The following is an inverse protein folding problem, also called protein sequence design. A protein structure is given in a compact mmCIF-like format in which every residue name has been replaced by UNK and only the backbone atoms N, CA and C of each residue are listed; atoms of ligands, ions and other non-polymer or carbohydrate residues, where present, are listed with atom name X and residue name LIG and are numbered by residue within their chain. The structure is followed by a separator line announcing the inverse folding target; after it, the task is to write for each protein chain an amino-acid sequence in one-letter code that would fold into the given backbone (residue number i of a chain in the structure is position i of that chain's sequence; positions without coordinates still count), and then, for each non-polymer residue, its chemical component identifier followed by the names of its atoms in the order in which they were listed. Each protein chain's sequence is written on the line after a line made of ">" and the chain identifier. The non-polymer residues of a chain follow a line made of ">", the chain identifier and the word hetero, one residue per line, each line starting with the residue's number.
data_IF_245703394489
#
_entry.id   IF_245703394489
#
_cell.length_a   1.000
_cell.length_b   1.000
_cell.length_c   1.000
_cell.angle_alpha   90.00
_cell.angle_beta   90.00
_cell.angle_gamma   90.00
#
_symmetry.space_group_name_H-M   'P 1'
#
loop_
_entity.id
_entity.type
_entity.pdbx_description
1 polymer ?
#
# COMPACT_ATOMS: atom_id res chain seq x y z
N UNK A 1 6.15 15.75 50.22
CA UNK A 1 7.37 14.90 49.91
C UNK A 1 7.26 14.69 48.38
N UNK A 2 8.27 15.02 47.27
CA UNK A 2 8.04 14.97 46.15
C UNK A 2 8.97 13.72 45.68
N UNK A 3 8.26 12.77 45.33
CA UNK A 3 8.66 11.31 44.61
C UNK A 3 10.17 11.94 44.15
N UNK A 4 10.76 10.35 43.68
CA UNK A 4 12.34 10.50 42.91
C UNK A 4 11.62 10.57 41.69
N UNK A 5 10.58 10.04 41.09
CA UNK A 5 10.09 10.32 39.45
C UNK A 5 9.91 11.38 39.22
N UNK A 6 9.08 12.41 40.14
CA UNK A 6 8.97 13.74 39.70
C UNK A 6 10.12 14.68 39.76
N UNK A 7 11.16 14.11 40.42
CA UNK A 7 12.48 14.75 40.47
C UNK A 7 12.92 14.60 39.28
N UNK A 8 13.11 13.23 38.49
CA UNK A 8 13.43 13.01 37.01
C UNK A 8 12.53 13.66 36.09
N UNK A 9 11.65 14.14 35.91
CA UNK A 9 10.74 14.54 34.91
C UNK A 9 11.02 16.10 35.21
N UNK A 10 11.67 16.86 36.32
CA UNK A 10 11.90 17.99 36.10
C UNK A 10 12.97 18.58 35.74
N UNK A 11 14.28 17.83 35.64
CA UNK A 11 15.41 17.77 35.15
C UNK A 11 15.84 17.69 33.86
N UNK A 12 14.80 16.95 33.16
CA UNK A 12 14.27 16.88 31.42
C UNK A 12 14.44 17.97 30.59
N UNK A 13 14.03 18.94 31.42
CA UNK A 13 13.30 20.23 30.81
C UNK A 13 13.87 21.77 30.58
N UNK A 14 15.34 21.38 30.59
CA UNK A 14 16.05 22.50 30.49
C UNK A 14 17.41 21.77 29.14
N UNK A 15 17.39 21.92 27.76
CA UNK A 15 17.62 22.13 26.87
C UNK A 15 17.31 22.03 25.58
N UNK A 16 16.41 23.58 25.16
CA UNK A 16 15.68 23.88 23.81
C UNK A 16 17.46 24.76 23.34
N UNK A 17 18.10 24.01 22.42
CA UNK A 17 18.64 24.91 21.42
C UNK A 17 18.24 26.08 20.56
N UNK A 18 18.45 26.77 20.19
CA UNK A 18 17.64 27.33 18.92
C UNK A 18 17.75 27.00 17.78
N UNK A 19 16.89 26.29 17.00
CA UNK A 19 17.30 25.93 15.51
C UNK A 19 17.11 27.05 14.93
N UNK A 20 17.76 27.70 13.91
CA UNK A 20 17.71 28.84 12.69
C UNK A 20 16.75 28.31 11.95
N UNK A 21 15.82 29.29 11.65
CA UNK A 21 14.69 28.77 10.70
C UNK A 21 15.16 29.98 9.24
N UNK A 22 15.51 29.40 8.38
CA UNK A 22 15.97 30.26 7.11
C UNK A 22 13.95 30.25 6.80
N UNK A 23 13.86 31.74 6.78
CA UNK A 23 12.82 31.96 6.15
C UNK A 23 12.85 31.47 4.37
N UNK A 24 11.14 30.72 4.03
CA UNK A 24 11.37 30.87 2.17
C UNK A 24 10.10 31.71 2.18
N UNK A 25 10.68 33.14 1.35
CA UNK A 25 9.28 33.79 1.22
C UNK A 25 8.79 32.90 -0.05
N UNK A 26 7.49 32.78 -0.05
CA UNK A 26 6.25 32.58 -1.00
C UNK A 26 5.68 33.78 -1.01
N UNK A 27 5.12 34.25 -2.21
CA UNK A 27 4.29 35.07 -2.93
C UNK A 27 3.28 34.58 -3.03
N UNK A 28 2.22 35.29 -2.85
CA UNK A 28 0.75 34.31 -3.22
C UNK A 28 0.81 34.82 -4.68
N UNK A 29 0.19 33.87 -5.60
CA UNK A 29 -0.68 34.29 -7.02
C UNK A 29 -1.47 34.63 -7.11
N UNK A 30 -2.36 35.57 -7.58
CA UNK A 30 -3.84 36.43 -7.54
C UNK A 30 -4.49 35.52 -8.54
N UNK A 31 -5.26 34.60 -8.23
CA UNK A 31 -6.04 34.30 -8.87
C UNK A 31 -6.89 35.30 -9.89
N UNK A 32 -6.92 35.51 -11.06
CA UNK A 32 -7.90 36.15 -12.12
C UNK A 32 -8.57 34.96 -12.83
N UNK A 33 -9.68 35.34 -12.55
CA UNK A 33 -10.97 34.83 -13.65
C UNK A 33 -10.93 35.27 -14.72
N UNK A 34 -10.76 34.57 -15.91
CA UNK A 34 -11.01 34.74 -17.25
C UNK A 34 -12.28 34.65 -17.38
N UNK A 35 -13.28 35.27 -17.86
CA UNK A 35 -14.87 35.13 -18.49
C UNK A 35 -14.22 34.99 -20.10
N UNK A 36 -14.09 33.87 -20.44
CA UNK A 36 -14.00 33.77 -21.93
C UNK A 36 -15.13 32.96 -22.39
N UNK A 37 -15.80 34.66 -23.11
CA UNK A 37 -17.26 35.24 -24.28
C UNK A 37 -16.75 34.34 -25.61
N UNK A 38 -17.08 33.22 -26.27
CA UNK A 38 -17.07 33.20 -27.45
C UNK A 38 -18.92 32.67 -27.88
N UNK A 39 -19.42 33.71 -28.70
CA UNK A 39 -20.67 33.25 -29.05
C UNK A 39 -20.01 32.28 -30.00
N UNK A 40 -21.51 31.51 -30.16
CA UNK A 40 -21.42 30.25 -31.27
C UNK A 40 -22.22 30.85 -32.67
N UNK A 41 -21.51 30.78 -33.60
CA UNK A 41 -22.91 30.98 -34.78
C UNK A 41 -23.66 29.96 -34.89
N UNK A 42 -25.10 30.28 -34.80
CA UNK A 42 -26.08 29.12 -35.49
C UNK A 42 -25.86 28.69 -36.92
N UNK A 43 -26.64 27.55 -37.24
CA UNK A 43 -26.77 28.09 -38.65
C UNK A 43 -26.40 26.33 -39.25
N UNK A 44 -26.99 25.27 -39.15
CA UNK A 44 -27.79 24.63 -39.83
C UNK A 44 -28.17 22.83 -39.66
N UNK A 45 -29.41 22.94 -40.38
CA UNK A 45 -30.37 21.77 -39.26
C UNK A 45 -29.62 20.56 -40.09
N UNK A 46 -30.33 19.32 -38.95
CA UNK A 46 -30.51 17.64 -39.42
C UNK A 46 -30.33 17.47 -40.51
N UNK A 47 -30.01 16.46 -40.84
CA UNK A 47 -30.02 15.44 -41.84
C UNK A 47 -30.62 13.98 -41.35
N UNK A 48 -31.76 14.15 -41.17
CA UNK A 48 -32.35 12.48 -41.38
C UNK A 48 -31.83 11.97 -42.46
N UNK A 49 -31.32 10.46 -41.99
CA UNK A 49 -31.10 9.49 -42.60
C UNK A 49 -31.56 8.19 -41.88
N UNK A 50 -32.82 7.66 -42.62
CA UNK A 50 -33.26 6.43 -42.46
C UNK A 50 -32.65 5.26 -42.18
N UNK A 51 -33.74 4.07 -41.12
CA UNK A 51 -32.91 3.03 -41.28
C UNK A 51 -33.39 1.96 -42.70
N UNK A 52 -32.36 1.20 -43.04
CA UNK A 52 -32.34 0.38 -44.02
C UNK A 52 -31.35 -0.66 -44.39
N UNK A 53 -30.54 -1.36 -43.93
CA UNK A 53 -30.08 -3.05 -44.49
C UNK A 53 -29.77 -3.75 -43.37
N UNK A 54 -30.56 -4.47 -43.12
CA UNK A 54 -30.18 -6.04 -42.47
C UNK A 54 -28.80 -6.54 -43.46
N UNK A 55 -27.23 -6.76 -42.97
CA UNK A 55 -27.07 -8.15 -43.28
C UNK A 55 -27.29 -9.53 -42.71
N UNK A 56 -27.82 -10.31 -43.93
CA UNK A 56 -28.02 -11.58 -42.69
C UNK A 56 -26.17 -12.26 -42.35
N UNK A 57 -26.11 -12.99 -41.63
CA UNK A 57 -25.50 -13.37 -40.71
C UNK A 57 -25.63 -14.90 -41.16
N UNK A 58 -24.83 -15.55 -41.62
CA UNK A 58 -25.33 -16.88 -42.00
C UNK A 58 -23.42 -17.74 -42.44
N UNK A 59 -22.85 -17.95 -41.58
CA UNK A 59 -22.13 -19.49 -41.91
C UNK A 59 -22.27 -19.78 -41.08
N UNK A 60 -22.31 -21.25 -41.30
CA UNK A 60 -23.03 -22.89 -40.85
C UNK A 60 -22.01 -23.42 -39.53
N UNK A 61 -22.83 -23.63 -38.65
CA UNK A 61 -22.59 -24.60 -37.41
C UNK A 61 -21.30 -25.91 -37.83
N UNK A 62 -20.71 -25.56 -37.67
CA UNK A 62 -19.37 -27.29 -37.55
C UNK A 62 -19.68 -27.26 -35.64
N UNK A 63 -19.86 -28.88 -35.33
CA UNK A 63 -20.08 -29.12 -33.97
C UNK A 63 -18.33 -29.80 -33.79
N UNK A 64 -17.66 -28.90 -33.17
CA UNK A 64 -16.14 -29.99 -32.74
C UNK A 64 -16.62 -30.38 -31.67
N UNK A 65 -16.47 -31.86 -31.02
CA UNK A 65 -17.18 -32.76 -30.23
C UNK A 65 -16.53 -32.30 -28.93
N UNK A 66 -17.40 -32.22 -27.67
CA UNK A 66 -17.57 -31.91 -26.48
C UNK A 66 -16.36 -33.46 -25.99
N UNK A 67 -15.85 -32.69 -25.33
CA UNK A 67 -14.79 -33.15 -24.35
C UNK A 67 -15.18 -32.92 -22.93
N UNK A 68 -15.93 -33.38 -22.82
CA UNK A 68 -16.57 -33.44 -20.86
C UNK A 68 -15.41 -34.22 -20.70
N UNK A 69 -14.23 -34.06 -19.91
CA UNK A 69 -13.22 -34.48 -18.81
C UNK A 69 -14.06 -33.73 -17.61
N UNK A 70 -14.57 -34.13 -16.64
CA UNK A 70 -15.00 -33.60 -15.09
C UNK A 70 -13.71 -34.24 -14.64
N UNK A 71 -13.14 -32.83 -14.24
CA UNK A 71 -11.54 -33.06 -13.25
C UNK A 71 -12.07 -32.23 -12.45
N UNK A 72 -11.94 -32.32 -11.04
CA UNK A 72 -12.06 -31.34 -9.84
C UNK A 72 -10.91 -30.45 -9.95
N UNK A 73 -11.11 -29.12 -9.92
CA UNK A 73 -9.92 -28.36 -9.91
C UNK A 73 -9.62 -28.11 -8.43
N UNK A 74 -8.89 -29.22 -7.47
CA UNK A 74 -8.31 -29.11 -6.55
C UNK A 74 -7.44 -28.25 -6.98
N UNK A 75 -7.35 -26.98 -6.83
CA UNK A 75 -5.91 -26.14 -6.75
C UNK A 75 -5.43 -26.47 -5.81
N UNK A 76 -4.42 -27.34 -5.66
CA UNK A 76 -3.53 -27.98 -4.69
C UNK A 76 -2.82 -26.90 -4.63
N UNK A 77 -2.53 -26.33 -3.95
CA UNK A 77 -0.68 -25.37 -3.71
C UNK A 77 -0.09 -26.20 -3.35
N UNK A 78 0.62 -27.27 -4.25
CA UNK A 78 1.68 -27.54 -3.59
C UNK A 78 2.54 -26.27 -3.81
N UNK A 79 3.17 -26.18 -2.99
CA UNK A 79 4.31 -25.07 -2.33
C UNK A 79 5.37 -25.50 -3.47
N UNK A 80 5.27 -24.57 -4.35
CA UNK A 80 6.50 -24.46 -5.36
C UNK A 80 7.08 -23.21 -4.82
N UNK A 81 8.31 -24.18 -4.40
CA UNK A 81 9.72 -23.38 -3.49
C UNK A 81 9.66 -21.85 -3.72
N UNK A 82 9.31 -21.09 -3.29
CA UNK A 82 9.02 -19.77 -3.75
C UNK A 82 11.05 -19.16 -3.54
N UNK A 83 11.30 -19.29 -5.01
CA UNK A 83 12.85 -18.79 -5.31
C UNK A 83 13.04 -17.74 -4.66
N UNK A 84 13.73 -18.25 -3.39
CA UNK A 84 14.27 -17.00 -2.24
C UNK A 84 14.73 -16.02 -3.08
N UNK A 85 14.45 -14.20 -3.47
CA UNK A 85 15.02 -13.03 -3.76
C UNK A 85 17.00 -13.85 -3.51
N UNK A 86 17.24 -13.08 -4.71
CA UNK A 86 18.40 -13.70 -4.98
C UNK A 86 19.41 -12.58 -4.22
N UNK A 87 20.66 -13.02 -3.24
CA UNK A 87 21.06 -12.16 -2.73
C UNK A 87 22.31 -11.62 -3.61
N UNK A 88 22.24 -9.48 -3.23
CA UNK A 88 23.42 -8.83 -4.30
C UNK A 88 24.65 -9.22 -3.84
N UNK A 89 25.13 -9.68 -2.83
CA UNK A 89 26.68 -10.40 -2.16
C UNK A 89 27.00 -12.05 -2.50
N UNK A 90 27.86 -11.91 -3.39
CA UNK A 90 27.85 -13.52 -3.45
C UNK A 90 28.50 -14.11 -1.95
N UNK A 91 28.08 -15.19 -2.07
CA UNK A 91 29.06 -16.41 -0.77
C UNK A 91 30.75 -15.74 -1.10
N UNK A 92 31.82 -15.99 -0.18
CA UNK A 92 32.93 -15.39 -0.14
C UNK A 92 33.44 -14.60 0.04
N UNK A 93 32.60 -13.19 0.10
CA UNK A 93 32.74 -11.83 -0.10
C UNK A 93 33.02 -11.44 1.01
N UNK A 94 34.31 -11.11 1.39
CA UNK A 94 34.76 -10.39 2.69
C UNK A 94 33.98 -8.96 2.70
N UNK A 95 33.18 -8.64 3.92
CA UNK A 95 32.45 -7.82 4.56
C UNK A 95 33.33 -6.61 5.28
N UNK A 96 33.81 -5.57 4.57
CA UNK A 96 34.87 -4.97 5.32
C UNK A 96 34.20 -3.96 6.21
N UNK A 97 35.16 -3.95 7.10
CA UNK A 97 34.59 -2.58 8.70
C UNK A 97 33.30 -3.35 9.18
N UNK A 98 33.54 -4.22 9.41
CA UNK A 98 32.59 -4.68 10.35
C UNK A 98 33.20 -5.60 11.68
N UNK A 99 34.22 -5.81 11.55
CA UNK A 99 34.82 -6.24 12.84
C UNK A 99 35.74 -4.96 13.37
N UNK A 100 35.51 -4.60 14.52
CA UNK A 100 35.54 -3.23 15.30
C UNK A 100 36.73 -3.71 16.50
N UNK A 101 37.26 -4.89 16.52
CA UNK A 101 38.10 -5.70 17.57
C UNK A 101 38.92 -5.91 16.71
N UNK A 102 40.89 -5.15 17.35
CA UNK A 102 41.96 -5.52 16.82
C UNK A 102 41.65 -6.95 16.52
N UNK A 103 42.94 -7.46 15.83
CA UNK A 103 43.33 -8.76 15.36
C UNK A 103 42.27 -9.87 15.07
N UNK A 104 41.39 -9.65 14.89
CA UNK A 104 39.80 -10.23 14.16
C UNK A 104 40.02 -10.25 12.91
N UNK A 105 39.61 -10.88 12.20
CA UNK A 105 39.02 -11.05 10.42
C UNK A 105 38.22 -10.68 10.20
N UNK A 106 37.51 -9.85 9.36
CA UNK A 106 36.47 -9.46 8.97
C UNK A 106 35.28 -10.72 8.25
N UNK A 107 34.36 -11.14 8.80
CA UNK A 107 33.43 -11.88 8.45
C UNK A 107 33.00 -11.73 7.00
N UNK A 108 33.46 -13.22 6.22
CA UNK A 108 32.88 -13.74 5.00
C UNK A 108 31.68 -13.68 4.98
N UNK A 109 31.09 -13.41 3.85
CA UNK A 109 29.27 -13.62 3.45
C UNK A 109 29.40 -15.00 3.02
N UNK A 110 28.19 -15.50 3.56
CA UNK A 110 27.77 -17.11 3.43
C UNK A 110 27.44 -17.56 2.18
N UNK A 111 26.59 -19.00 2.20
CA UNK A 111 26.33 -18.92 0.91
C UNK A 111 24.46 -18.66 1.40
N UNK A 112 23.67 -18.51 0.30
CA UNK A 112 22.26 -17.78 0.83
C UNK A 112 21.17 -18.43 1.84
N UNK A 113 21.52 -20.25 1.49
CA UNK A 113 20.52 -21.37 2.26
C UNK A 113 21.11 -21.27 3.87
N UNK A 114 22.73 -20.90 4.31
CA UNK A 114 22.90 -21.02 5.77
C UNK A 114 22.17 -19.70 6.55
N UNK A 115 22.10 -18.81 5.63
CA UNK A 115 20.98 -17.62 6.79
C UNK A 115 19.63 -18.14 6.77
N UNK A 116 19.41 -17.61 7.61
CA UNK A 116 17.89 -17.94 8.02
C UNK A 116 16.96 -17.05 7.32
N UNK A 117 15.96 -18.08 7.08
CA UNK A 117 14.14 -17.49 6.18
C UNK A 117 14.13 -16.14 6.70
N UNK A 118 13.78 -15.91 7.67
CA UNK A 118 13.40 -14.41 7.99
C UNK A 118 14.36 -13.23 7.41
N UNK A 119 15.63 -13.51 7.06
CA UNK A 119 16.11 -12.25 6.47
C UNK A 119 15.77 -11.97 5.19
N UNK A 120 15.67 -12.88 4.43
CA UNK A 120 14.95 -12.59 3.33
C UNK A 120 13.79 -11.45 3.38
N UNK A 121 12.74 -11.92 4.20
CA UNK A 121 11.51 -11.27 4.55
C UNK A 121 11.46 -9.99 5.07
N UNK A 122 12.87 -9.02 5.84
CA UNK A 122 13.16 -8.15 6.94
C UNK A 122 12.66 -6.75 5.80
N UNK A 123 13.08 -7.42 4.83
CA UNK A 123 12.81 -6.25 3.49
C UNK A 123 11.10 -5.70 3.22
N UNK A 124 10.20 -6.70 3.50
CA UNK A 124 8.89 -7.39 2.81
C UNK A 124 8.06 -5.68 3.55
N UNK A 125 8.43 -5.88 5.23
CA UNK A 125 7.49 -4.96 5.70
C UNK A 125 8.03 -3.43 5.28
N UNK A 126 9.02 -3.25 4.89
CA UNK A 126 9.68 -1.48 4.44
C UNK A 126 8.79 -1.70 2.74
N UNK A 127 8.72 -2.38 1.97
CA UNK A 127 8.17 -2.63 1.10
C UNK A 127 6.72 -2.52 0.94
N UNK A 128 6.15 -3.37 1.98
CA UNK A 128 4.43 -3.04 2.24
C UNK A 128 4.41 -1.28 3.17
N UNK A 129 4.92 -1.43 3.79
CA UNK A 129 5.06 0.25 4.67
C UNK A 129 5.54 1.07 3.48
N UNK A 130 6.27 0.81 2.22
CA UNK A 130 5.93 1.90 1.59
C UNK A 130 5.30 1.89 0.48
N UNK A 131 4.23 0.48 0.03
CA UNK A 131 3.18 0.40 -0.84
C UNK A 131 1.53 0.74 0.20
N UNK A 132 1.94 0.67 1.27
CA UNK A 132 0.48 1.19 2.08
C UNK A 132 0.88 2.77 3.17
N UNK A 133 1.93 2.99 3.12
CA UNK A 133 2.29 4.38 3.67
C UNK A 133 2.40 5.43 3.08
N UNK A 134 2.51 5.37 1.52
CA UNK A 134 2.11 5.82 0.51
C UNK A 134 0.54 5.06 0.16
N UNK A 135 -0.57 5.69 0.26
CA UNK A 135 -1.94 5.04 -0.12
C UNK A 135 -1.04 4.37 -1.48
N UNK A 136 -1.30 2.49 -1.78
CA UNK A 136 -0.37 2.76 -2.83
C UNK A 136 0.50 3.55 -3.40
N UNK A 137 1.64 2.99 -4.13
CA UNK A 137 2.87 3.49 -4.82
C UNK A 137 2.23 3.61 -6.15
N UNK A 138 0.93 3.31 -6.33
CA UNK A 138 0.72 4.43 -7.62
C UNK A 138 -0.97 5.34 -6.85
N UNK A 139 -1.27 5.77 -5.95
CA UNK A 139 -2.12 6.97 -5.51
C UNK A 139 -1.67 8.19 -5.69
N UNK A 140 -0.66 8.49 -5.28
CA UNK A 140 -0.22 9.78 -5.30
C UNK A 140 0.56 9.55 -6.38
N UNK A 141 0.93 8.90 -6.95
CA UNK A 141 1.24 8.84 -8.93
C UNK A 141 0.15 8.98 -9.64
N UNK A 142 -0.94 8.90 -9.65
CA UNK A 142 -1.84 9.34 -10.33
C UNK A 142 -2.03 10.55 -10.93
N UNK A 143 -1.46 11.12 -10.23
CA UNK A 143 -1.43 12.67 -10.50
C UNK A 143 -0.32 13.18 -11.11
N UNK A 144 0.55 12.94 -10.96
CA UNK A 144 2.37 12.37 -11.53
C UNK A 144 2.08 11.90 -13.23
N UNK A 145 0.92 10.92 -13.31
CA UNK A 145 1.15 10.53 -14.43
C UNK A 145 -0.22 11.18 -15.62
N UNK A 146 0.50 11.02 -16.54
CA UNK A 146 -0.31 11.87 -18.04
C UNK A 146 -1.99 11.49 -18.14
N UNK A 147 -2.89 12.60 -18.08
CA UNK A 147 -4.02 12.79 -18.31
C UNK A 147 -5.04 12.01 -18.83
N UNK A 148 -4.15 11.23 -19.91
CA UNK A 148 -4.81 9.54 -20.63
C UNK A 148 -4.72 8.47 -19.43
N UNK A 149 -3.47 8.67 -18.62
CA UNK A 149 -2.98 7.31 -17.93
C UNK A 149 -4.26 7.44 -16.63
N UNK A 150 -4.59 8.49 -16.28
CA UNK A 150 -5.51 8.67 -15.32
C UNK A 150 -7.17 8.40 -15.80
N UNK A 151 -7.59 8.73 -17.07
CA UNK A 151 -8.67 8.65 -17.68
C UNK A 151 -8.69 6.78 -17.44
N UNK A 152 -7.95 6.31 -18.08
CA UNK A 152 -7.60 4.57 -18.41
C UNK A 152 -7.57 4.14 -16.87
N UNK A 153 -7.10 4.46 -15.87
CA UNK A 153 -6.96 4.27 -14.78
C UNK A 153 -8.33 3.91 -14.25
N UNK A 154 -9.10 5.33 -14.14
CA UNK A 154 -10.44 5.50 -13.41
C UNK A 154 -11.33 4.49 -14.76
N UNK A 155 -11.66 4.30 -15.61
CA UNK A 155 -11.98 3.47 -16.66
C UNK A 155 -11.67 2.07 -15.87
N UNK A 156 -10.59 1.82 -16.02
CA UNK A 156 -10.30 0.07 -15.66
C UNK A 156 -10.64 -0.01 -13.78
N UNK A 157 -10.57 0.80 -13.23
CA UNK A 157 -11.35 1.50 -11.82
C UNK A 157 -12.98 0.75 -11.72
N UNK A 158 -13.59 1.46 -12.36
CA UNK A 158 -14.46 1.55 -12.83
C UNK A 158 -15.18 0.30 -13.26
N UNK A 159 -15.07 -0.60 -14.21
CA UNK A 159 -15.00 -1.64 -14.36
C UNK A 159 -14.92 -2.98 -13.85
N UNK A 160 -13.89 -2.80 -12.77
CA UNK A 160 -13.78 -3.72 -12.01
C UNK A 160 -14.57 -3.70 -10.77
N UNK A 161 -15.20 -2.56 -10.30
CA UNK A 161 -16.37 -1.99 -9.87
C UNK A 161 -17.08 -2.55 -9.80
N UNK A 162 -17.82 -2.31 -10.89
CA UNK A 162 -19.19 -2.95 -11.86
C UNK A 162 -18.96 -4.67 -12.05
N UNK A 163 -17.53 -5.20 -11.99
CA UNK A 163 -17.69 -6.71 -12.22
C UNK A 163 -17.39 -7.06 -10.32
N UNK A 164 -17.07 -6.25 -9.35
CA UNK A 164 -17.17 -6.92 -8.35
C UNK A 164 -17.84 -5.86 -7.13
N UNK A 165 -19.56 -6.08 -7.19
CA UNK A 165 -20.03 -5.21 -6.45
C UNK A 165 -19.95 -4.96 -4.91
N UNK A 166 -19.72 -6.33 -4.63
CA UNK A 166 -19.54 -6.61 -2.82
C UNK A 166 -18.40 -5.76 -2.89
N UNK A 167 -17.04 -5.78 -3.55
CA UNK A 167 -15.50 -5.21 -3.62
C UNK A 167 -15.77 -3.91 -3.18
N UNK A 168 -16.97 -3.31 -3.87
CA UNK A 168 -16.83 -1.87 -3.56
C UNK A 168 -17.46 -1.31 -2.01
N UNK A 169 -17.50 -2.41 -1.14
CA UNK A 169 -18.02 -2.08 0.34
C UNK A 169 -17.21 -1.49 0.94
N UNK A 170 -17.42 -0.23 1.63
CA UNK A 170 -15.77 0.09 2.34
C UNK A 170 -14.84 -0.78 3.23
N UNK A 171 -13.94 -0.83 3.52
CA UNK A 171 -12.94 -1.76 4.20
C UNK A 171 -13.22 -1.43 5.22
N UNK A 172 -13.47 -2.20 6.28
CA UNK A 172 -13.41 -1.61 7.46
C UNK A 172 -12.18 -1.83 8.34
N UNK A 173 -11.87 -1.05 8.91
CA UNK A 173 -10.30 -1.43 9.62
C UNK A 173 -10.37 -2.43 10.59
N UNK A 174 -9.28 -2.87 10.69
CA UNK A 174 -10.13 -4.09 11.92
C UNK A 174 -10.04 -3.51 13.70
N UNK A 175 -9.67 -2.71 13.87
CA UNK A 175 -9.85 -1.68 14.99
C UNK A 175 -11.26 -1.45 14.93
N UNK A 176 -11.74 -1.43 14.04
CA UNK A 176 -13.41 -0.70 14.35
C UNK A 176 -14.66 -1.64 13.72
N UNK A 177 -14.04 -3.37 13.78
CA UNK A 177 -14.62 -4.54 13.16
C UNK A 177 -15.36 -4.74 14.93
N UNK A 178 -16.17 -5.25 14.87
CA UNK A 178 -17.11 -5.77 16.36
C UNK A 178 -17.25 -7.11 16.53
N UNK A 179 -16.14 -7.68 15.02
CA UNK A 179 -16.23 -9.32 15.05
C UNK A 179 -15.59 -10.04 16.14
N UNK A 180 -15.87 -10.86 16.64
CA UNK A 180 -14.95 -11.46 17.80
C UNK A 180 -13.75 -12.17 17.31
N UNK A 181 -13.15 -11.96 18.00
CA UNK A 181 -11.51 -12.14 17.84
C UNK A 181 -11.80 -13.99 18.20
N UNK A 182 -10.92 -14.72 17.51
CA UNK A 182 -10.36 -16.09 17.16
C UNK A 182 -10.25 -16.30 18.85
N UNK A 183 -11.23 -17.56 19.62
CA UNK A 183 -10.44 -17.36 21.21
C UNK A 183 -9.84 -18.39 21.44
N UNK A 184 -9.36 -19.66 20.48
CA UNK A 184 -7.97 -20.24 20.20
C UNK A 184 -8.94 -21.92 20.53
N UNK A 185 -9.10 -22.47 19.65
CA UNK A 185 -9.98 -24.02 20.22
C UNK A 185 -9.47 -25.06 21.27
N UNK A 186 -8.49 -24.41 22.28
CA UNK A 186 -7.66 -25.47 22.67
C UNK A 186 -6.32 -26.27 22.16
N UNK A 187 -6.20 -25.71 20.78
CA UNK A 187 -4.88 -26.83 20.47
C UNK A 187 -4.05 -25.19 20.17
N UNK A 188 -2.81 -25.62 20.15
CA UNK A 188 -1.21 -24.97 19.99
C UNK A 188 -1.63 -24.37 18.67
N UNK A 189 -2.24 -24.56 17.55
CA UNK A 189 -2.38 -24.04 16.36
C UNK A 189 -3.00 -22.74 16.83
N UNK A 190 -4.46 -23.19 17.60
CA UNK A 190 -5.16 -21.92 17.54
C UNK A 190 -5.07 -21.01 18.96
N UNK A 191 -3.80 -21.33 19.52
CA UNK A 191 -3.87 -20.20 20.26
C UNK A 191 -2.90 -19.46 19.62
N UNK A 192 -1.77 -19.74 18.92
CA UNK A 192 -0.74 -18.85 17.97
C UNK A 192 -1.53 -18.04 16.67
N UNK A 193 -2.89 -18.75 16.18
CA UNK A 193 -3.73 -17.81 15.11
C UNK A 193 -4.22 -16.72 16.33
N UNK A 194 -4.72 -17.22 17.17
CA UNK A 194 -5.62 -16.32 18.20
C UNK A 194 -4.83 -14.96 18.77
N UNK A 195 -3.19 -14.77 19.06
CA UNK A 195 -1.52 -14.62 19.52
C UNK A 195 -1.80 -13.31 18.33
N UNK A 196 -1.69 -13.88 17.00
CA UNK A 196 -1.27 -13.18 15.62
C UNK A 196 -2.76 -12.10 15.76
N UNK A 197 -4.17 -12.40 15.49
CA UNK A 197 -4.97 -11.54 15.46
C UNK A 197 -5.46 -10.60 16.39
N UNK A 198 -4.47 -11.24 17.44
CA UNK A 198 -4.77 -10.10 18.78
C UNK A 198 -3.39 -8.76 18.75
N UNK A 199 -2.44 -9.93 18.02
CA UNK A 199 -1.17 -8.46 17.99
C UNK A 199 -1.53 -7.38 16.51
N UNK A 200 -1.96 -8.20 15.55
CA UNK A 200 -2.63 -6.99 14.44
C UNK A 200 -3.61 -5.99 14.81
N UNK A 201 -4.65 -6.48 15.96
CA UNK A 201 -5.19 -5.33 16.56
C UNK A 201 -5.26 -4.50 17.18
N UNK A 202 -3.83 -5.00 17.96
CA UNK A 202 -2.96 -3.93 18.56
C UNK A 202 -1.78 -2.74 17.41
N UNK A 203 -1.67 -3.60 16.35
CA UNK A 203 -0.62 -2.90 15.58
C UNK A 203 -1.32 -1.93 15.38
N UNK A 204 -2.72 -2.02 14.68
CA UNK A 204 -3.63 -1.22 13.99
C UNK A 204 -4.15 -0.34 14.84
N UNK A 205 -4.24 -0.34 15.97
CA UNK A 205 -4.74 0.21 17.18
C UNK A 205 -3.21 1.32 17.55
N UNK A 206 -2.41 0.82 17.16
CA UNK A 206 -0.63 1.71 17.20
C UNK A 206 -1.06 2.47 16.41
N UNK A 207 -1.10 2.11 15.23
CA UNK A 207 -0.89 2.91 13.89
C UNK A 207 -1.72 4.40 13.75
N UNK A 208 -3.61 3.99 13.93
CA UNK A 208 -4.31 4.91 14.30
C UNK A 208 -3.52 6.04 15.31
N UNK A 209 -3.81 5.70 16.19
CA UNK A 209 -2.96 6.44 17.57
C UNK A 209 -1.64 7.57 16.85
N UNK A 210 -0.97 6.58 16.04
CA UNK A 210 0.43 7.54 15.65
C UNK A 210 0.07 8.35 14.68
N UNK A 211 -1.42 8.23 13.97
CA UNK A 211 -1.53 8.64 12.79
C UNK A 211 -2.54 10.19 13.94
N UNK A 212 -3.29 10.17 14.91
CA UNK A 212 -4.06 11.24 15.28
C UNK A 212 -2.88 11.73 16.00
N UNK A 213 -1.69 11.11 17.03
CA UNK A 213 -0.48 12.26 16.77
C UNK A 213 0.08 12.91 16.07
N UNK A 214 0.38 12.58 15.30
CA UNK A 214 0.81 13.09 13.99
C UNK A 214 -0.16 14.18 13.26
N UNK A 215 -1.68 14.26 13.32
CA UNK A 215 -2.79 15.10 13.14
C UNK A 215 -2.71 16.67 14.08
N UNK A 216 -2.85 16.29 15.52
CA UNK A 216 -3.03 16.96 16.62
C UNK A 216 -1.45 17.59 16.61
N UNK A 217 -0.22 17.39 16.45
CA UNK A 217 0.62 18.18 16.34
C UNK A 217 0.96 18.91 15.21
N UNK A 218 0.81 18.48 14.03
CA UNK A 218 0.64 19.23 12.69
C UNK A 218 -0.77 20.31 12.89
N UNK A 219 -2.04 20.12 13.07
CA UNK A 219 -2.93 21.42 13.67
C UNK A 219 -2.41 22.15 14.54
N UNK A 220 -2.03 21.73 15.81
CA UNK A 220 -1.38 22.43 16.72
C UNK A 220 0.26 23.44 15.93
N UNK A 221 0.55 22.63 15.31
CA UNK A 221 1.50 24.22 14.98
C UNK A 221 1.42 24.78 13.89
N UNK A 222 0.03 24.39 12.99
CA UNK A 222 -0.12 25.83 12.55
C UNK A 222 -1.40 26.62 13.15
N UNK A 223 -1.84 26.68 14.26
CA UNK A 223 -2.39 27.55 15.06
C UNK A 223 -1.39 28.07 16.05
N UNK A 224 -0.23 27.82 16.28
CA UNK A 224 0.80 28.48 16.84
C UNK A 224 1.35 29.84 15.96
#
# INVERSE_FOLDING_TARGET
>A
MICQRCLKHLGRTRNAVPSSQRAWYSTPVTAQTTTATNPRPDGKPAATTQAGTAQPFSTPLTPKPSREGNLPMQRNQSKAAAKLPVSSVPAGTPMKGLTFEKNKQDPVAKEDAEYPAWLWTALARKEEAAASASGGFNEGDLFAKSKRVRQRAAKALRRQQALNPEALAPKIPMYEQSIDLPGGNGTVQGALEAGEARGELTSSMRDMRRKKIKEQNFLKAMKA
#
